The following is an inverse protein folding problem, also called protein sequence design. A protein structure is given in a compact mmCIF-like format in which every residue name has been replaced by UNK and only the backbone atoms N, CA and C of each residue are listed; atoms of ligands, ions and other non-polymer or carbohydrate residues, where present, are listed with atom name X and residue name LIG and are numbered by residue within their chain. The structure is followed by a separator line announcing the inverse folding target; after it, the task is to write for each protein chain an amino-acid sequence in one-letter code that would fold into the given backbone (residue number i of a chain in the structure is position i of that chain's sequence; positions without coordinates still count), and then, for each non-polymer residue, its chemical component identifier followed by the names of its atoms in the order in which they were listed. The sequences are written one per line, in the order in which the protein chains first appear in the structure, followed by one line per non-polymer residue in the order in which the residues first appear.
data_IF_523402657518
#
_entry.id   IF_523402657518
#
_cell.length_a   1.000
_cell.length_b   1.000
_cell.length_c   1.000
_cell.angle_alpha   90.00
_cell.angle_beta   90.00
_cell.angle_gamma   90.00
#
_symmetry.space_group_name_H-M   'P 1'
#
loop_
_entity.id
_entity.type
_entity.pdbx_description
1 polymer ?
#
# COMPACT_ATOMS: atom_id res chain seq x y z
N UNK A 1 15.29 -18.74 20.50
CA UNK A 1 15.05 -17.77 20.15
C UNK A 1 13.70 -17.44 19.07
N UNK A 2 12.57 -16.94 19.55
CA UNK A 2 11.67 -16.91 18.53
C UNK A 2 11.59 -15.63 17.43
N UNK A 3 11.55 -15.69 16.20
CA UNK A 3 11.20 -14.55 15.47
C UNK A 3 9.92 -14.21 15.62
N UNK A 4 9.75 -13.17 15.94
CA UNK A 4 8.52 -12.00 16.10
C UNK A 4 8.33 -11.65 15.28
N UNK A 5 7.87 -12.41 14.54
CA UNK A 5 6.69 -11.75 13.23
C UNK A 5 5.61 -11.44 13.95
N UNK A 6 4.81 -10.23 12.85
CA UNK A 6 3.85 -9.89 12.89
C UNK A 6 2.69 -10.67 13.23
N UNK A 7 1.86 -10.86 13.98
CA UNK A 7 0.50 -11.82 14.18
C UNK A 7 -0.52 -11.84 12.72
N UNK A 8 -0.29 -13.07 12.59
CA UNK A 8 -0.67 -13.42 11.33
C UNK A 8 -2.04 -12.63 10.40
N UNK A 9 -2.47 -12.88 11.33
CA UNK A 9 -4.38 -11.43 11.37
C UNK A 9 -3.69 -10.63 10.43
N UNK A 10 -2.51 -9.64 10.73
CA UNK A 10 -2.02 -8.46 10.09
C UNK A 10 -1.63 -8.93 8.89
N UNK A 11 -0.60 -9.85 8.53
CA UNK A 11 -1.11 -10.47 7.10
C UNK A 11 -1.82 -10.64 6.22
N UNK A 12 -3.17 -11.38 6.59
CA UNK A 12 -4.01 -11.37 5.90
C UNK A 12 -4.81 -10.22 5.89
N UNK A 13 -4.86 -9.21 6.50
CA UNK A 13 -5.77 -8.35 6.22
C UNK A 13 -4.69 -7.55 5.25
N UNK A 14 -3.12 -7.31 4.77
CA UNK A 14 -2.27 -6.47 4.57
C UNK A 14 -2.44 -7.20 3.16
N UNK A 15 -2.48 -8.30 3.06
CA UNK A 15 -2.76 -9.17 1.47
C UNK A 15 -3.98 -8.85 1.05
N UNK A 16 -4.93 -8.83 1.48
CA UNK A 16 -6.17 -8.51 1.36
C UNK A 16 -6.28 -7.06 0.66
N UNK A 17 -5.92 -5.89 1.67
CA UNK A 17 -5.70 -4.89 1.42
C UNK A 17 -5.00 -4.31 -0.48
N UNK A 18 -4.05 -5.19 -0.45
CA UNK A 18 -2.93 -5.08 -1.59
C UNK A 18 -3.67 -6.10 -3.00
N UNK A 19 -4.53 -7.29 -2.57
CA UNK A 19 -5.82 -7.92 -3.60
C UNK A 19 -6.72 -6.67 -4.12
N UNK A 20 -7.40 -6.02 -3.04
CA UNK A 20 -8.50 -4.57 -3.44
C UNK A 20 -7.84 -4.12 -4.33
N UNK A 21 -6.95 -3.19 -3.79
CA UNK A 21 -6.15 -2.46 -4.02
C UNK A 21 -6.00 -2.60 -5.82
N UNK A 22 -5.18 -3.78 -6.15
CA UNK A 22 -5.21 -4.34 -7.46
C UNK A 22 -6.14 -4.45 -8.56
N UNK A 23 -7.58 -4.83 -7.69
CA UNK A 23 -8.56 -4.67 -8.76
C UNK A 23 -9.32 -3.81 -8.77
N UNK A 24 -9.08 -2.44 -7.65
CA UNK A 24 -9.85 -1.49 -8.15
C UNK A 24 -8.99 -0.69 -9.23
N UNK A 25 -7.65 -0.68 -8.94
CA UNK A 25 -7.04 0.11 -9.98
C UNK A 25 -7.25 -0.53 -11.03
N UNK A 26 -7.01 -2.01 -11.42
CA UNK A 26 -7.33 -2.34 -13.02
C UNK A 26 -9.26 -1.85 -13.56
N UNK A 27 -10.05 -2.03 -12.25
CA UNK A 27 -11.48 -1.80 -12.78
C UNK A 27 -11.37 0.31 -13.14
N UNK A 28 -10.53 1.01 -11.81
CA UNK A 28 -10.24 2.32 -12.42
C UNK A 28 -9.73 2.73 -14.53
N UNK A 29 -8.70 1.75 -14.94
CA UNK A 29 -8.06 1.77 -15.77
C UNK A 29 -8.39 1.38 -17.31
N UNK A 30 -10.16 0.56 -16.75
CA UNK A 30 -10.76 -0.01 -17.93
C UNK A 30 -12.01 1.57 -17.89
N UNK A 31 -12.76 1.91 -16.91
CA UNK A 31 -13.36 2.80 -17.11
C UNK A 31 -12.92 4.15 -17.53
N UNK A 32 -11.30 4.40 -17.70
CA UNK A 32 -10.49 5.51 -18.58
C UNK A 32 -10.41 6.47 -17.48
N UNK A 33 -10.91 5.79 -15.99
CA UNK A 33 -10.83 7.55 -14.77
C UNK A 33 -9.69 7.36 -14.41
N UNK A 34 -9.07 8.40 -13.61
CA UNK A 34 -7.41 8.39 -13.34
C UNK A 34 -6.85 7.45 -13.60
N UNK A 35 -7.02 7.41 -14.73
CA UNK A 35 -5.78 6.52 -15.61
C UNK A 35 -4.06 6.02 -14.55
N UNK A 36 -3.54 7.33 -14.80
CA UNK A 36 -1.82 7.67 -14.45
C UNK A 36 -2.05 7.83 -12.67
N UNK A 37 -2.75 8.18 -12.13
CA UNK A 37 -3.22 7.97 -10.65
C UNK A 37 -3.22 5.82 -10.61
N UNK A 38 -3.87 5.51 -11.28
CA UNK A 38 -4.06 4.29 -10.96
C UNK A 38 -3.34 3.63 -11.33
N UNK A 39 -2.42 3.86 -12.51
CA UNK A 39 -0.97 2.78 -12.48
C UNK A 39 -0.10 3.44 -11.62
N UNK A 40 0.47 4.17 -11.39
CA UNK A 40 0.74 4.61 -10.22
C UNK A 40 0.80 3.26 -8.73
N UNK A 41 -0.80 3.68 -8.49
CA UNK A 41 -1.22 2.54 -7.87
C UNK A 41 -0.55 0.98 -7.88
N UNK A 42 -0.97 0.46 -8.76
CA UNK A 42 -0.22 -0.62 -9.63
C UNK A 42 0.76 -1.08 -9.27
N UNK A 43 1.90 -0.04 -9.39
CA UNK A 43 3.13 0.02 -9.65
C UNK A 43 3.86 -0.29 -7.88
N UNK A 44 3.26 0.47 -7.20
CA UNK A 44 3.49 0.81 -5.33
C UNK A 44 2.91 -0.24 -5.05
N UNK A 45 1.06 -0.76 -5.46
CA UNK A 45 1.00 -1.93 -4.49
C UNK A 45 1.89 -3.26 -4.81
N UNK A 46 2.78 -3.34 -5.98
CA UNK A 46 3.61 -4.37 -6.05
C UNK A 46 5.04 -3.95 -5.31
N UNK A 47 6.01 -2.99 -5.71
CA UNK A 47 6.95 -2.52 -5.39
C UNK A 47 7.24 -2.58 -4.06
N UNK A 48 6.09 -1.90 -3.40
CA UNK A 48 6.56 -1.42 -1.94
C UNK A 48 6.27 -2.94 -0.94
N UNK A 49 5.35 -3.61 -1.23
CA UNK A 49 5.62 -5.00 -0.33
C UNK A 49 7.11 -5.81 -0.74
N UNK A 50 7.63 -6.18 -2.60
CA UNK A 50 8.41 -6.61 -2.26
C UNK A 50 10.01 -5.68 -1.68
N UNK A 51 10.12 -4.15 -1.88
CA UNK A 51 10.92 -3.78 -1.02
C UNK A 51 11.04 -3.55 0.23
N UNK A 52 10.02 -4.36 1.03
CA UNK A 52 9.61 -3.65 2.58
C UNK A 52 10.17 -5.43 2.84
N UNK A 53 9.93 -6.43 1.67
CA UNK A 53 9.95 -8.09 2.03
C UNK A 53 11.72 -8.09 2.03
N UNK A 54 12.39 -7.62 0.75
CA UNK A 54 13.85 -7.91 0.82
C UNK A 54 14.59 -7.21 1.66
N UNK A 55 14.30 -5.81 2.42
CA UNK A 55 15.25 -5.10 3.47
C UNK A 55 15.24 -5.50 4.45
N UNK A 56 13.56 -6.23 4.96
CA UNK A 56 13.25 -7.13 6.45
C UNK A 56 14.05 -8.42 6.81
N UNK A 57 14.91 -9.05 5.16
CA UNK A 57 15.42 -9.69 5.49
C UNK A 57 16.63 -9.91 5.96
N UNK A 58 17.36 -8.80 5.87
CA UNK A 58 18.69 -7.97 6.48
C UNK A 58 18.72 -7.73 7.81
N UNK A 59 17.28 -7.70 8.29
CA UNK A 59 16.89 -7.08 10.06
C UNK A 59 18.36 -8.19 11.39
N UNK A 60 19.01 -7.54 12.08
CA UNK A 60 19.34 -7.97 13.30
C UNK A 60 18.10 -8.67 13.76
N UNK A 61 18.57 -9.62 13.94
CA UNK A 61 18.25 -10.88 14.70
C UNK A 61 16.66 -10.88 16.21
N UNK A 62 16.79 -9.24 16.48
CA UNK A 62 15.86 -9.26 17.42
C UNK A 62 14.38 -8.09 17.30
N UNK A 63 14.69 -7.42 16.21
CA UNK A 63 13.96 -6.71 15.92
C UNK A 63 12.46 -7.30 15.13
N UNK A 64 11.39 -6.55 15.07
CA UNK A 64 9.80 -6.91 14.37
C UNK A 64 9.83 -6.52 13.41
N UNK A 65 9.66 -7.02 12.40
CA UNK A 65 9.44 -5.66 10.72
C UNK A 65 8.99 -4.65 10.93
N UNK A 66 8.51 -4.13 11.53
CA UNK A 66 7.97 -2.98 11.69
C UNK A 66 8.75 -2.23 12.57
N UNK A 67 9.01 -2.83 13.48
CA UNK A 67 10.85 -2.13 14.39
C UNK A 67 11.68 -2.26 13.28
N UNK A 68 12.08 -2.83 12.60
CA UNK A 68 12.96 -2.88 11.68
C UNK A 68 12.86 -1.51 10.39
N UNK A 69 11.65 -1.64 10.20
CA UNK A 69 10.86 -0.40 9.24
C UNK A 69 11.67 0.92 9.97
N UNK A 70 10.97 1.16 10.85
CA UNK A 70 10.84 2.04 12.03
C UNK A 70 12.07 3.13 12.57
N UNK A 71 13.30 2.13 12.62
CA UNK A 71 14.30 2.40 12.93
C UNK A 71 15.13 2.49 11.78
N UNK A 72 14.87 2.14 10.33
CA UNK A 72 15.48 2.12 9.46
C UNK A 72 15.06 3.35 8.77
N UNK A 73 13.63 3.94 9.23
CA UNK A 73 13.55 5.27 9.01
C UNK A 73 13.90 6.00 9.40
N UNK A 74 14.47 6.23 10.56
CA UNK A 74 15.02 6.71 11.83
C UNK A 74 16.49 7.45 11.21
N UNK A 75 17.13 6.43 10.77
CA UNK A 75 18.38 5.91 10.07
C UNK A 75 18.35 7.17 8.63
N UNK A 76 17.19 7.05 8.32
CA UNK A 76 16.83 7.81 7.13
C UNK A 76 16.96 7.04 5.74
N UNK A 77 17.03 5.60 5.60
CA UNK A 77 17.02 4.86 4.40
C UNK A 77 16.24 4.71 3.46
N UNK A 78 16.32 5.26 2.81
CA UNK A 78 16.08 5.93 1.23
C UNK A 78 14.84 4.69 0.51
N UNK A 79 15.03 3.14 1.18
CA UNK A 79 14.26 1.81 1.03
C UNK A 79 12.61 2.22 1.88
N UNK A 80 13.51 3.10 3.67
CA UNK A 80 12.23 2.84 4.56
C UNK A 80 11.18 3.83 3.74
N UNK A 81 11.75 5.13 3.65
CA UNK A 81 11.24 6.36 3.40
C UNK A 81 10.30 6.28 1.97
N UNK A 82 10.50 5.37 1.11
CA UNK A 82 9.64 4.86 -0.11
C UNK A 82 8.83 4.09 0.18
N UNK A 83 9.15 2.96 1.22
CA UNK A 83 8.06 2.19 1.97
C UNK A 83 7.45 2.79 2.03
N UNK A 84 7.31 3.61 3.11
CA UNK A 84 6.20 4.88 3.78
C UNK A 84 5.64 5.51 2.94
N UNK A 85 6.17 6.39 1.96
CA UNK A 85 5.58 7.20 0.96
C UNK A 85 4.76 6.68 -0.05
N UNK A 86 5.37 5.00 -0.42
CA UNK A 86 3.94 4.20 -1.27
C UNK A 86 3.09 3.82 -0.20
N UNK A 87 3.13 3.43 0.91
CA UNK A 87 1.90 3.03 2.02
C UNK A 87 0.83 4.44 1.79
N UNK A 88 1.41 5.84 2.60
CA UNK A 88 0.80 6.65 2.68
C UNK A 88 -0.03 7.25 1.45
N UNK A 89 1.01 6.99 0.14
CA UNK A 89 0.30 6.99 -0.95
C UNK A 89 -0.69 6.21 -1.77
N UNK A 90 -0.80 5.01 -1.58
CA UNK A 90 -1.89 3.89 -2.15
C UNK A 90 -3.45 3.90 -0.78
N UNK A 91 -3.14 4.80 0.23
CA UNK A 91 -3.98 5.53 1.29
C UNK A 91 -4.55 6.86 0.43
N UNK A 92 -4.09 7.82 0.52
CA UNK A 92 -4.65 8.92 -0.87
C UNK A 92 -5.31 8.06 -1.71
N UNK A 93 -4.52 7.19 -2.65
CA UNK A 93 -5.55 6.70 -4.05
C UNK A 93 -6.85 6.42 -3.27
N UNK A 94 -6.83 5.34 -2.45
CA UNK A 94 -8.47 5.08 -1.59
C UNK A 94 -8.99 6.13 -1.34
N UNK A 95 -8.24 6.85 -0.72
CA UNK A 95 -9.66 8.25 -0.72
C UNK A 95 -9.93 8.82 -1.60
N UNK A 96 -9.12 9.26 -2.66
CA UNK A 96 -9.86 9.89 -3.71
C UNK A 96 -10.64 8.91 -4.42
N UNK A 97 -10.24 7.47 -4.79
CA UNK A 97 -11.64 6.43 -5.59
C UNK A 97 -12.52 6.95 -4.83
N UNK A 98 -12.72 6.42 -3.44
CA UNK A 98 -13.89 7.06 -2.84
C UNK A 98 -14.40 8.15 -2.66
N UNK A 99 -14.19 8.89 -3.05
CA UNK A 99 -14.90 10.67 -3.00
C UNK A 99 -15.29 10.95 -4.88
N UNK A 100 -14.59 10.19 -5.87
CA UNK A 100 -15.07 10.23 -6.94
C UNK A 100 -15.87 9.42 -7.59
N UNK A 101 -16.16 7.73 -6.63
CA UNK A 101 -17.63 7.81 -6.77
C UNK A 101 -18.47 7.83 -6.00
N UNK A 102 -18.70 8.97 -4.57
CA UNK A 102 -19.40 9.60 -4.60
C UNK A 102 -20.12 10.63 -5.12
N UNK A 103 -19.08 11.67 -6.13
CA UNK A 103 -19.48 12.73 -7.08
C UNK A 103 -20.50 11.51 -7.74
N UNK A 104 -19.68 10.76 -8.70
CA UNK A 104 -20.39 10.09 -9.90
C UNK A 104 -22.32 9.37 -9.41
N UNK A 105 -22.12 9.02 -8.17
CA UNK A 105 -23.15 8.59 -7.65
C UNK A 105 -24.09 9.48 -7.78
N UNK A 106 -23.82 10.99 -6.75
CA UNK A 106 -24.69 12.18 -6.83
C UNK A 106 -25.18 12.74 -7.76
N UNK A 107 -24.41 12.81 -9.07
CA UNK A 107 -25.20 12.96 -9.99
C UNK A 107 -25.95 12.32 -10.79
N UNK A 108 -25.71 11.06 -10.43
CA UNK A 108 -26.74 9.98 -11.22
C UNK A 108 -28.42 9.83 -10.18
N UNK A 109 -28.44 9.94 -9.27
CA UNK A 109 -29.58 10.58 -8.24
C UNK A 109 -30.55 11.47 -8.22
N UNK A 110 -29.98 12.84 -8.80
CA UNK A 110 -30.39 13.61 -9.27
C UNK A 110 -30.86 14.49 -10.94
N UNK A 111 -30.64 13.47 -11.40
CA UNK A 111 -31.25 13.32 -13.15
C UNK A 111 -32.57 12.32 -13.12
#
# INVERSE_FOLDING_TARGET
MYFETLPSWFWVIYYLFLLTTLGSAIFCIVKKTMRSLSFLSIVFSITVPIVSMLNSIERANEANEFEHLISQLQLGAVWSIFTIAGYLYLVVWWILFFFKRRSKNRVIILN
#
